data_IF_656099117140
#
_entry.id   IF_656099117140
#
_cell.length_a   1.000
_cell.length_b   1.000
_cell.length_c   1.000
_cell.angle_alpha   90.00
_cell.angle_beta   90.00
_cell.angle_gamma   90.00
#
_symmetry.space_group_name_H-M   'P 1'
#
loop_
_entity.id
_entity.type
_entity.pdbx_description
1 polymer ?
#
# COMPACT_ATOMS: atom_id res chain seq x y z
N UNK A 1 12.57 4.74 7.39
CA UNK A 1 11.39 5.88 6.70
C UNK A 1 10.55 5.86 7.51
N UNK A 2 10.22 6.68 8.53
CA UNK A 2 8.68 6.07 8.96
C UNK A 2 7.33 6.15 8.51
N UNK A 3 7.13 6.79 7.34
CA UNK A 3 6.00 6.66 6.35
C UNK A 3 5.97 5.29 5.83
N UNK A 4 7.19 4.90 5.51
CA UNK A 4 7.52 3.39 4.80
C UNK A 4 6.87 2.10 5.83
N UNK A 5 7.18 2.46 7.02
CA UNK A 5 6.81 1.88 8.20
C UNK A 5 5.68 1.54 8.44
N UNK A 6 4.45 2.36 8.24
CA UNK A 6 3.13 2.90 8.15
C UNK A 6 2.48 2.57 7.48
N UNK A 7 3.11 2.31 5.75
CA UNK A 7 2.56 1.46 5.05
C UNK A 7 3.05 0.00 4.46
N UNK A 8 3.70 -0.61 5.56
CA UNK A 8 4.38 -2.01 6.01
C UNK A 8 3.39 -2.90 6.22
N UNK A 9 3.02 -4.25 4.97
CA UNK A 9 1.54 -4.99 5.42
C UNK A 9 2.45 -5.82 6.93
N UNK A 10 1.33 -6.01 7.41
CA UNK A 10 1.16 -6.76 9.13
C UNK A 10 1.27 -8.05 8.61
N UNK A 11 0.55 -8.57 7.71
CA UNK A 11 0.30 -10.28 7.44
C UNK A 11 1.08 -10.50 5.73
N UNK A 12 1.40 -12.07 5.82
CA UNK A 12 2.00 -11.87 4.77
C UNK A 12 0.60 -12.16 3.59
N UNK A 13 1.10 -11.86 2.54
CA UNK A 13 0.11 -11.62 1.12
C UNK A 13 0.31 -13.11 0.36
N UNK A 14 -0.02 -13.80 0.83
CA UNK A 14 -0.31 -15.37 0.24
C UNK A 14 -0.99 -15.64 -0.99
N UNK A 15 -1.81 -14.39 -1.51
CA UNK A 15 -2.40 -14.06 -2.81
C UNK A 15 -1.47 -14.32 -4.01
N UNK A 16 -0.08 -14.07 -3.87
CA UNK A 16 0.93 -13.91 -4.39
C UNK A 16 1.67 -15.05 -4.89
N UNK A 17 1.22 -16.41 -3.90
CA UNK A 17 1.79 -17.25 -4.22
C UNK A 17 0.54 -19.09 -5.09
N UNK A 18 -0.48 -17.91 -5.41
CA UNK A 18 -1.78 -18.46 -5.77
C UNK A 18 -1.22 -18.56 -7.25
N UNK A 19 -2.16 -19.94 -8.07
CA UNK A 19 -1.83 -20.46 -9.31
C UNK A 19 -2.40 -19.47 -10.74
N UNK A 20 -1.19 -19.24 -11.57
CA UNK A 20 -2.14 -18.62 -12.84
C UNK A 20 -3.02 -18.88 -13.30
N UNK A 21 -4.13 -17.46 -13.89
CA UNK A 21 -4.89 -18.34 -14.54
C UNK A 21 -4.94 -19.13 -15.81
N UNK A 22 -5.94 -19.97 -15.95
CA UNK A 22 -6.06 -21.32 -16.99
C UNK A 22 -6.71 -20.53 -18.25
N UNK A 23 -5.75 -20.53 -19.01
CA UNK A 23 -5.87 -19.50 -20.64
C UNK A 23 -7.02 -20.70 -20.92
N UNK A 24 -7.01 -21.80 -20.91
CA UNK A 24 -8.41 -22.64 -21.48
C UNK A 24 -9.22 -22.49 -21.48
N UNK A 25 -9.84 -22.47 -20.00
CA UNK A 25 -10.77 -21.85 -19.22
C UNK A 25 -11.43 -20.49 -19.89
N UNK A 26 -10.59 -19.79 -19.79
CA UNK A 26 -10.88 -18.28 -20.39
C UNK A 26 -11.37 -18.26 -21.88
N UNK A 27 -11.08 -19.17 -22.49
CA UNK A 27 -11.53 -19.77 -23.56
C UNK A 27 -12.91 -20.55 -24.23
N UNK A 28 -13.16 -21.15 -22.83
CA UNK A 28 -14.28 -22.29 -22.90
C UNK A 28 -13.63 -23.49 -23.24
N UNK A 29 -12.25 -23.62 -23.58
CA UNK A 29 -11.81 -24.98 -23.94
C UNK A 29 -11.19 -26.12 -23.21
N UNK A 30 -11.46 -26.03 -21.51
CA UNK A 30 -10.62 -26.41 -20.42
C UNK A 30 -11.18 -27.83 -20.53
N UNK A 31 -10.43 -28.69 -20.72
CA UNK A 31 -11.36 -30.34 -20.75
C UNK A 31 -10.84 -30.73 -19.10
N UNK A 32 -10.14 -30.14 -18.22
CA UNK A 32 -9.27 -30.92 -17.19
C UNK A 32 -10.74 -30.17 -15.68
N UNK A 33 -11.30 -29.84 -16.06
CA UNK A 33 -12.58 -29.62 -14.89
C UNK A 33 -12.15 -29.27 -13.97
N UNK A 34 -12.24 -30.12 -12.85
CA UNK A 34 -12.30 -29.91 -11.12
C UNK A 34 -10.86 -29.98 -10.91
N UNK A 35 -9.73 -30.94 -11.74
CA UNK A 35 -8.87 -31.55 -11.79
C UNK A 35 -7.59 -30.62 -12.50
N UNK A 36 -8.03 -29.24 -12.84
CA UNK A 36 -7.29 -28.18 -13.34
C UNK A 36 -6.52 -27.54 -12.02
N UNK A 37 -5.18 -27.64 -12.05
CA UNK A 37 -4.41 -26.62 -10.86
C UNK A 37 -4.51 -24.87 -11.34
N UNK A 38 -4.38 -24.88 -12.39
CA UNK A 38 -4.30 -23.13 -12.77
C UNK A 38 -6.08 -23.24 -12.17
N UNK A 39 -6.31 -21.66 -11.80
CA UNK A 39 -7.43 -21.00 -11.78
C UNK A 39 -8.25 -21.18 -12.51
N UNK A 40 -9.18 -21.26 -12.49
CA UNK A 40 -10.93 -21.11 -13.24
C UNK A 40 -11.49 -19.58 -12.73
N UNK A 41 -10.72 -18.43 -12.79
CA UNK A 41 -11.51 -17.16 -12.27
C UNK A 41 -10.97 -16.15 -13.78
N UNK A 42 -11.87 -15.34 -13.83
CA UNK A 42 -11.42 -14.08 -15.00
C UNK A 42 -10.38 -13.05 -14.84
N UNK A 43 -9.60 -12.95 -15.47
CA UNK A 43 -8.77 -12.01 -15.53
C UNK A 43 -8.91 -10.85 -15.21
N UNK A 44 -8.12 -10.02 -14.43
CA UNK A 44 -8.01 -8.42 -14.24
C UNK A 44 -8.07 -7.73 -15.91
N UNK A 45 -8.91 -6.56 -15.87
CA UNK A 45 -9.26 -5.61 -17.07
C UNK A 45 -7.64 -5.70 -17.80
N UNK A 46 -7.45 -5.57 -18.95
CA UNK A 46 -6.25 -5.56 -19.55
C UNK A 46 -6.06 -3.73 -19.51
N UNK A 47 -7.58 -3.04 -19.50
CA UNK A 47 -6.66 -1.33 -19.58
C UNK A 47 -6.69 -1.05 -17.94
N UNK A 48 -7.01 -1.90 -17.07
CA UNK A 48 -6.45 -1.51 -15.78
C UNK A 48 -5.07 -0.65 -16.06
N UNK A 49 -4.65 0.41 -15.77
CA UNK A 49 -2.54 0.47 -15.32
C UNK A 49 -2.29 -0.56 -14.35
N UNK A 50 -2.72 -1.25 -13.30
CA UNK A 50 -1.98 -2.19 -12.40
C UNK A 50 -1.54 -3.53 -13.56
N UNK A 51 -2.41 -3.87 -14.87
CA UNK A 51 -1.98 -5.17 -15.54
C UNK A 51 -0.74 -5.20 -16.39
N UNK A 52 -0.36 -4.17 -16.54
CA UNK A 52 0.93 -3.60 -17.57
C UNK A 52 2.29 -3.35 -16.18
N UNK A 53 2.63 -4.64 -15.66
CA UNK A 53 4.24 -4.81 -15.25
C UNK A 53 4.67 -5.15 -15.35
N UNK A 54 6.03 -4.34 -16.30
CA UNK A 54 6.79 -4.83 -16.74
C UNK A 54 8.32 -5.28 -15.58
N UNK A 55 9.55 -6.49 -15.86
CA UNK A 55 10.12 -6.26 -14.77
C UNK A 55 11.16 -5.77 -14.32
N UNK A 56 11.99 -5.34 -15.77
CA UNK A 56 13.02 -4.24 -15.40
C UNK A 56 12.73 -3.12 -14.72
N UNK A 57 11.10 -2.49 -15.28
CA UNK A 57 10.34 -1.47 -14.53
C UNK A 57 10.50 -1.39 -13.11
N UNK A 58 10.24 -2.15 -12.85
CA UNK A 58 9.37 -2.79 -11.31
C UNK A 58 11.35 -2.98 -10.67
N UNK A 59 12.09 -3.51 -11.28
CA UNK A 59 13.22 -3.49 -10.47
C UNK A 59 14.02 -1.93 -10.53
N UNK A 60 14.02 -1.48 -11.33
CA UNK A 60 14.82 -0.21 -11.44
C UNK A 60 13.92 1.19 -11.05
N UNK A 61 13.15 0.49 -10.39
CA UNK A 61 12.05 1.71 -9.70
C UNK A 61 11.39 2.71 -10.91
N UNK A 62 11.45 2.59 -12.05
CA UNK A 62 10.50 3.59 -13.33
C UNK A 62 9.08 3.14 -13.49
N UNK A 63 8.43 3.94 -13.50
CA UNK A 63 7.08 3.53 -13.99
C UNK A 63 6.14 2.32 -13.44
N UNK A 64 6.66 2.38 -11.61
CA UNK A 64 5.81 1.13 -11.41
C UNK A 64 4.11 1.50 -10.94
N UNK A 65 2.91 0.73 -11.21
CA UNK A 65 1.77 1.22 -11.05
C UNK A 65 1.62 0.82 -9.66
N UNK A 66 2.32 -0.41 -9.33
CA UNK A 66 2.01 -0.25 -7.81
C UNK A 66 2.44 0.68 -6.89
N UNK A 67 3.78 0.82 -6.97
CA UNK A 67 4.29 1.91 -6.50
C UNK A 67 3.78 3.34 -6.13
N UNK A 68 3.28 3.61 -7.69
CA UNK A 68 2.10 5.07 -7.82
C UNK A 68 1.11 5.16 -6.84
N UNK A 69 0.55 3.78 -7.31
CA UNK A 69 -0.73 3.55 -6.07
C UNK A 69 -0.27 3.85 -4.62
N UNK A 70 0.62 3.09 -4.04
CA UNK A 70 1.29 3.29 -2.67
C UNK A 70 1.40 4.43 -2.29
N UNK A 71 2.69 5.65 -3.33
CA UNK A 71 2.44 6.41 -2.73
C UNK A 71 1.51 7.48 -3.06
N UNK A 72 0.44 7.21 -3.70
CA UNK A 72 -0.95 8.01 -3.75
C UNK A 72 -1.60 8.08 -2.28
N UNK A 73 -1.72 6.81 -2.28
CA UNK A 73 -2.26 6.05 -0.63
C UNK A 73 -1.72 7.06 0.39
N UNK A 74 -0.16 7.45 0.39
CA UNK A 74 0.62 8.02 1.29
C UNK A 74 0.59 9.36 1.36
N UNK A 75 0.37 10.42 0.12
CA UNK A 75 -0.49 11.77 0.44
C UNK A 75 -1.74 11.58 0.57
N UNK A 76 -2.36 10.91 0.07
CA UNK A 76 -3.86 10.97 1.09
C UNK A 76 -3.92 10.27 2.33
N UNK A 77 -2.45 9.88 3.24
CA UNK A 77 -2.76 10.46 4.80
C UNK A 77 -2.06 11.78 5.14
N UNK A 78 -2.60 11.99 6.89
CA UNK A 78 -2.83 13.01 7.05
C UNK A 78 -1.68 13.98 7.10
N UNK A 79 -1.41 14.62 6.49
CA UNK A 79 -0.17 16.24 6.13
C UNK A 79 -0.92 17.06 7.36
N UNK A 80 1.00 17.21 7.57
CA UNK A 80 0.77 18.52 8.90
C UNK A 80 0.85 19.61 7.73
N UNK A 81 -0.23 20.51 7.84
CA UNK A 81 -0.24 21.37 7.47
C UNK A 81 0.57 22.61 8.14
N UNK A 82 1.23 23.16 7.36
CA UNK A 82 2.50 24.40 7.83
C UNK A 82 1.80 25.95 8.59
N UNK A 83 1.98 26.45 9.42
CA UNK A 83 1.22 27.48 9.94
C UNK A 83 1.07 28.28 9.29
N UNK A 84 0.47 29.59 8.79
CA UNK A 84 0.13 30.65 8.20
C UNK A 84 0.90 31.69 8.22
N UNK A 85 1.55 31.76 9.60
CA UNK A 85 2.52 32.38 10.17
C UNK A 85 3.61 31.33 10.88
N UNK A 86 4.72 32.32 9.82
CA UNK A 86 6.15 31.35 10.09
C UNK A 86 6.92 31.28 11.89
N UNK A 87 6.62 32.42 12.43
CA UNK A 87 6.87 32.82 13.93
C UNK A 87 5.81 31.61 14.90
N UNK A 88 4.98 31.41 14.34
CA UNK A 88 3.97 30.27 15.35
C UNK A 88 4.60 29.47 15.91
N UNK A 89 4.81 28.92 16.55
CA UNK A 89 5.68 27.65 17.45
C UNK A 89 4.87 26.90 18.07
N UNK A 90 3.68 27.46 18.55
CA UNK A 90 3.09 26.82 19.66
C UNK A 90 2.01 25.82 18.44
N UNK A 91 2.18 24.58 19.82
CA UNK A 91 1.72 23.06 19.30
C UNK A 91 0.24 23.08 20.23
N UNK A 92 -1.14 22.47 19.61
CA UNK A 92 -1.85 22.29 19.65
C UNK A 92 -1.96 20.55 20.48
N UNK A 93 -2.11 19.97 21.10
CA UNK A 93 -2.05 18.14 21.60
C UNK A 93 -3.14 18.29 22.19
N UNK A 94 -3.83 17.21 21.85
CA UNK A 94 -5.33 16.52 21.65
C UNK A 94 -5.04 15.39 22.00
N UNK A 95 -5.93 14.88 23.02
CA UNK A 95 -5.91 13.15 23.21
C UNK A 95 -5.17 12.56 24.21
N UNK A 96 -4.67 13.99 25.16
CA UNK A 96 -3.97 13.48 26.41
C UNK A 96 -4.84 12.49 27.45
N UNK A 97 -3.82 11.08 27.80
CA UNK A 97 -4.49 10.38 28.95
C UNK A 97 -3.84 11.29 30.30
N UNK A 98 -4.85 10.97 31.09
CA UNK A 98 -4.64 11.83 32.57
C UNK A 98 -3.62 11.35 33.04
N UNK A 99 -2.92 10.07 32.82
CA UNK A 99 -1.39 9.24 33.65
C UNK A 99 -0.65 10.02 33.06
N UNK A 100 -0.50 10.72 31.71
CA UNK A 100 0.55 11.61 31.37
C UNK A 100 0.91 12.65 32.58
N UNK A 101 2.30 13.32 32.76
CA UNK A 101 2.53 14.12 33.47
C UNK A 101 2.90 15.67 32.91
N UNK A 102 3.41 16.84 32.95
CA UNK A 102 4.10 17.60 32.49
C UNK A 102 5.48 17.00 32.32
N UNK A 103 6.02 16.44 32.86
CA UNK A 103 7.39 16.13 33.03
C UNK A 103 7.67 15.49 32.15
N UNK A 104 6.75 14.18 31.73
CA UNK A 104 7.11 13.61 31.04
C UNK A 104 7.03 13.94 29.79
N UNK A 105 6.23 15.20 29.41
CA UNK A 105 6.24 15.48 28.21
C UNK A 105 7.36 16.59 27.85
N UNK A 106 8.08 17.48 29.01
CA UNK A 106 9.22 18.03 29.05
C UNK A 106 10.59 17.28 28.71
N UNK A 107 10.75 16.01 29.24
CA UNK A 107 11.47 14.81 29.11
C UNK A 107 11.76 14.51 27.51
N UNK A 108 10.62 14.16 27.19
CA UNK A 108 10.22 13.98 25.71
C UNK A 108 10.97 14.95 24.79
N UNK A 109 10.33 16.11 24.61
CA UNK A 109 10.54 17.06 23.82
C UNK A 109 12.25 17.75 23.64
N UNK A 110 12.73 17.70 25.26
CA UNK A 110 13.96 18.06 25.37
C UNK A 110 15.15 17.29 25.09
#
# INVERSE_FOLDING_TARGET
>A
NPILRRLQRQNPYYERNRPHLCSFWVKGECKRGEECPFRHEMPTDPNDPMSSQNIRDRYHGFNDPVANKILKRMNDTIILDTPIDKTITTLYVGGLDSTITKEDLTNYFY
#
